data_IF_479297558411
#
_entry.id   IF_479297558411
#
_cell.length_a   1.000
_cell.length_b   1.000
_cell.length_c   1.000
_cell.angle_alpha   90.00
_cell.angle_beta   90.00
_cell.angle_gamma   90.00
#
_symmetry.space_group_name_H-M   'P 1'
#
loop_
_entity.id
_entity.type
_entity.pdbx_description
1 polymer ?
#
# COMPACT_ATOMS: atom_id res chain seq x y z
N UNK A 1 -7.01 25.26 20.04
CA UNK A 1 -5.47 25.67 19.67
C UNK A 1 -4.91 27.19 20.00
N UNK A 2 -5.66 28.30 20.35
CA UNK A 2 -5.53 29.71 20.68
C UNK A 2 -5.19 29.77 21.85
N UNK A 3 -6.38 29.44 22.38
CA UNK A 3 -6.48 29.82 24.60
C UNK A 3 -4.80 29.04 24.76
N UNK A 4 -4.98 27.56 24.55
CA UNK A 4 -3.91 27.15 24.68
C UNK A 4 -2.07 27.63 24.47
N UNK A 5 -2.35 28.03 23.34
CA UNK A 5 -1.40 28.43 22.68
C UNK A 5 -0.87 30.03 23.65
N UNK A 6 -1.86 30.63 23.83
CA UNK A 6 -1.92 32.06 25.41
C UNK A 6 -1.65 31.99 26.57
N UNK A 7 -1.98 30.47 26.83
CA UNK A 7 -1.71 30.07 28.29
C UNK A 7 -0.17 29.43 28.11
N UNK A 8 0.52 28.91 27.24
CA UNK A 8 1.54 28.35 27.41
C UNK A 8 2.57 29.89 26.96
N UNK A 9 2.37 30.59 26.48
CA UNK A 9 3.11 32.07 26.04
C UNK A 9 3.15 33.06 27.83
N UNK A 10 2.05 32.93 28.18
CA UNK A 10 1.68 33.66 29.30
C UNK A 10 2.64 33.00 30.36
N UNK A 11 2.54 31.68 30.57
CA UNK A 11 3.09 30.60 31.83
C UNK A 11 4.89 30.90 31.19
N UNK A 12 5.69 30.98 30.07
CA UNK A 12 7.09 31.21 29.48
C UNK A 12 6.74 32.78 30.44
N UNK A 13 6.23 33.76 30.32
CA UNK A 13 6.68 35.01 30.52
C UNK A 13 6.34 34.87 31.71
N UNK A 14 5.78 34.59 32.86
CA UNK A 14 5.52 34.38 34.09
C UNK A 14 7.01 33.59 34.67
N UNK A 15 7.53 32.79 34.13
CA UNK A 15 8.71 32.40 34.72
C UNK A 15 10.00 32.85 34.72
N UNK A 16 10.09 33.88 33.22
CA UNK A 16 11.08 35.02 33.17
C UNK A 16 10.79 36.18 34.45
N UNK A 17 9.95 36.43 34.50
CA UNK A 17 9.51 36.99 35.51
C UNK A 17 9.98 37.32 37.12
N UNK A 18 9.37 36.29 37.39
CA UNK A 18 9.89 35.29 38.36
C UNK A 18 11.85 35.16 38.82
N UNK A 19 12.61 34.37 37.76
CA UNK A 19 13.49 34.40 37.83
C UNK A 19 14.15 33.65 36.64
N UNK A 20 15.19 34.87 36.16
CA UNK A 20 15.51 34.84 34.76
C UNK A 20 16.68 33.24 34.55
N UNK A 21 17.16 33.39 35.48
CA UNK A 21 18.50 32.45 36.19
C UNK A 21 17.78 30.89 35.97
N UNK A 22 16.90 30.27 36.97
CA UNK A 22 16.09 29.13 36.84
C UNK A 22 15.61 29.10 35.96
N UNK A 23 14.41 29.96 34.86
CA UNK A 23 14.24 29.67 33.97
C UNK A 23 14.89 28.85 32.57
N UNK A 24 16.31 29.56 32.74
CA UNK A 24 17.26 29.14 31.61
C UNK A 24 17.49 27.88 31.93
N UNK A 25 17.94 27.37 33.19
CA UNK A 25 18.09 26.24 33.81
C UNK A 25 17.47 25.11 33.63
N UNK A 26 16.11 25.35 33.71
CA UNK A 26 14.97 24.42 33.40
C UNK A 26 14.64 24.53 31.67
N UNK A 27 15.06 25.28 30.98
CA UNK A 27 14.33 25.33 29.43
C UNK A 27 15.92 24.31 28.92
N UNK A 28 17.07 24.84 29.46
CA UNK A 28 18.49 23.80 29.00
C UNK A 28 17.90 22.49 29.74
N UNK A 29 17.63 22.08 30.66
CA UNK A 29 16.84 20.59 31.65
C UNK A 29 16.18 20.08 29.91
N UNK A 30 15.25 20.82 29.81
CA UNK A 30 14.20 20.14 29.14
C UNK A 30 14.83 19.89 27.77
N UNK A 31 15.79 21.10 27.43
CA UNK A 31 16.01 20.33 25.83
C UNK A 31 17.34 19.42 25.38
N UNK A 32 17.82 19.44 26.53
CA UNK A 32 18.99 18.71 26.94
C UNK A 32 18.44 17.08 26.97
N UNK A 33 16.96 16.97 27.68
CA UNK A 33 16.42 15.63 27.30
C UNK A 33 15.85 15.20 26.45
N UNK A 34 14.89 16.23 26.22
CA UNK A 34 14.29 16.42 24.52
C UNK A 34 15.24 16.07 23.49
N UNK A 35 16.41 16.21 23.28
CA UNK A 35 17.37 16.11 22.28
C UNK A 35 18.01 14.55 22.82
N UNK A 36 18.21 14.08 23.96
CA UNK A 36 18.76 13.40 24.73
C UNK A 36 17.45 11.79 23.62
N UNK A 37 16.35 12.02 24.33
CA UNK A 37 15.29 11.56 23.91
C UNK A 37 15.02 11.10 22.28
N UNK A 38 15.34 12.24 21.70
CA UNK A 38 15.26 12.09 19.64
C UNK A 38 16.18 11.51 19.53
N UNK A 39 17.44 11.49 20.36
CA UNK A 39 19.04 11.09 19.69
C UNK A 39 18.54 9.64 20.02
N UNK A 40 18.41 8.99 20.87
CA UNK A 40 18.57 7.50 21.60
C UNK A 40 16.95 6.98 21.01
N UNK A 41 16.38 7.60 20.55
CA UNK A 41 14.93 6.33 20.10
C UNK A 41 14.80 5.22 20.31
N UNK A 42 14.31 5.33 21.51
CA UNK A 42 14.38 4.09 22.55
C UNK A 42 12.90 3.29 21.96
N UNK A 43 13.28 1.94 21.56
CA UNK A 43 12.37 0.68 20.47
C UNK A 43 11.49 0.57 21.89
N UNK A 44 10.97 1.65 22.63
CA UNK A 44 9.66 1.27 23.55
C UNK A 44 8.35 0.43 23.24
N UNK A 45 8.00 -0.50 24.08
CA UNK A 45 6.80 -1.40 23.82
C UNK A 45 5.81 -0.67 24.13
N UNK A 46 5.36 0.20 25.23
CA UNK A 46 4.45 0.88 25.84
C UNK A 46 3.65 1.63 24.83
N UNK A 47 3.66 1.44 23.64
CA UNK A 47 2.24 1.77 23.01
C UNK A 47 2.57 3.18 22.43
N UNK A 48 3.09 3.15 21.52
CA UNK A 48 3.52 4.93 20.39
C UNK A 48 2.22 6.16 20.63
N UNK A 49 2.01 6.82 21.59
CA UNK A 49 1.49 8.06 20.89
C UNK A 49 1.34 8.18 20.01
N UNK A 50 2.61 8.10 19.01
CA UNK A 50 2.98 8.89 17.41
C UNK A 50 1.96 7.84 16.62
N UNK A 51 2.29 6.82 16.88
CA UNK A 51 1.91 5.26 15.95
C UNK A 51 0.28 5.43 15.93
N UNK A 52 -0.19 5.65 17.29
CA UNK A 52 -2.00 5.86 17.75
C UNK A 52 -2.29 7.01 16.89
N UNK A 53 -1.31 8.17 16.59
CA UNK A 53 -1.70 9.33 15.93
C UNK A 53 -1.78 9.29 14.46
N UNK A 54 -0.31 8.43 14.05
CA UNK A 54 -0.14 8.31 12.40
C UNK A 54 -1.76 6.96 12.14
N UNK A 55 -1.87 6.40 12.47
CA UNK A 55 -3.29 5.58 12.37
C UNK A 55 -4.33 6.83 12.36
N UNK A 56 -5.06 7.45 12.82
CA UNK A 56 -5.82 8.38 12.98
C UNK A 56 -5.54 9.61 12.04
N UNK A 57 -4.85 9.85 11.74
CA UNK A 57 -4.49 10.54 10.54
C UNK A 57 -4.87 9.93 9.22
N UNK A 58 -4.35 8.39 9.02
CA UNK A 58 -4.67 8.05 7.75
C UNK A 58 -5.81 7.12 7.87
N UNK A 59 -6.46 7.46 8.60
CA UNK A 59 -8.02 6.75 8.91
C UNK A 59 -8.55 7.60 8.64
N UNK A 60 -8.73 9.19 9.10
CA UNK A 60 -9.29 10.68 8.61
C UNK A 60 -8.94 10.53 7.20
N UNK A 61 -7.66 10.79 6.88
CA UNK A 61 -7.43 10.63 5.66
C UNK A 61 -8.37 10.02 4.39
N UNK A 62 -8.10 8.85 4.85
CA UNK A 62 -9.14 7.52 4.39
C UNK A 62 -10.72 8.18 3.71
N UNK A 63 -10.93 8.76 5.20
CA UNK A 63 -12.30 8.31 5.22
C UNK A 63 -12.81 10.11 4.40
N UNK A 64 -12.15 10.59 4.23
CA UNK A 64 -11.77 12.06 3.44
C UNK A 64 -11.97 11.81 2.00
N UNK A 65 -11.09 11.13 2.07
CA UNK A 65 -10.60 10.58 0.18
C UNK A 65 -12.20 9.80 -0.53
N UNK A 66 -13.03 9.44 0.60
CA UNK A 66 -14.21 8.31 0.13
C UNK A 66 -15.29 9.34 -0.07
N UNK A 67 -14.85 10.44 0.84
CA UNK A 67 -16.33 11.73 0.73
C UNK A 67 -15.70 12.48 -0.79
N UNK A 68 -14.60 12.33 -0.90
CA UNK A 68 -14.12 13.25 -2.22
C UNK A 68 -14.61 13.04 -3.66
N UNK A 69 -15.08 13.68 -3.91
CA UNK A 69 -15.54 13.74 -5.84
C UNK A 69 -14.71 13.32 -6.75
N UNK A 70 -14.30 12.36 -7.84
CA UNK A 70 -13.44 12.04 -8.43
C UNK A 70 -13.88 13.22 -9.77
N UNK A 71 -12.86 14.29 -9.63
CA UNK A 71 -13.50 14.68 -10.75
C UNK A 71 -12.16 14.66 -12.11
N UNK A 72 -12.31 14.45 -13.48
CA UNK A 72 -11.52 13.62 -14.53
C UNK A 72 -10.28 14.47 -14.72
N UNK A 73 -10.17 16.11 -14.23
CA UNK A 73 -8.69 16.46 -13.85
C UNK A 73 -7.67 16.09 -12.80
N UNK A 74 -8.02 15.20 -12.36
CA UNK A 74 -7.55 14.76 -11.11
C UNK A 74 -7.45 13.07 -10.77
N UNK A 75 -7.82 12.53 -11.60
CA UNK A 75 -7.35 10.43 -12.38
C UNK A 75 -5.45 10.33 -11.75
N UNK A 76 -5.97 9.45 -11.03
CA UNK A 76 -4.96 8.73 -10.34
C UNK A 76 -5.13 7.39 -10.77
N UNK A 77 -4.06 6.56 -11.45
CA UNK A 77 -4.52 5.05 -11.94
C UNK A 77 -3.62 4.57 -10.60
N UNK A 78 -4.52 3.44 -10.21
CA UNK A 78 -4.43 2.26 -9.06
C UNK A 78 -3.91 0.91 -9.96
N UNK A 79 -2.52 0.49 -9.43
CA UNK A 79 -1.86 -0.74 -10.36
C UNK A 79 -1.63 -1.82 -8.97
N UNK A 80 -2.22 -2.59 -9.67
CA UNK A 80 -2.25 -4.35 -9.23
C UNK A 80 -0.98 -5.29 -9.70
N UNK A 81 0.01 -5.15 -9.80
CA UNK A 81 1.25 -5.65 -10.69
C UNK A 81 1.68 -6.99 -9.48
N UNK A 82 0.45 -8.07 -10.79
CA UNK A 82 1.53 -9.61 -10.70
C UNK A 82 2.62 -9.38 -10.91
N UNK A 83 3.59 -9.22 -9.92
CA UNK A 83 5.37 -9.51 -10.14
C UNK A 83 5.57 -11.32 -9.70
N UNK A 84 5.04 -11.61 -8.59
CA UNK A 84 5.00 -12.67 -7.91
C UNK A 84 6.54 -12.19 -6.93
N UNK A 85 7.75 -12.85 -6.59
CA UNK A 85 8.58 -12.61 -6.47
C UNK A 85 9.40 -11.25 -6.49
N UNK A 86 9.37 -10.22 -5.84
CA UNK A 86 9.37 -9.05 -6.42
C UNK A 86 11.18 -8.43 -6.72
N UNK A 87 12.01 -9.05 -5.54
CA UNK A 87 13.33 -9.10 -5.75
C UNK A 87 13.48 -10.03 -6.98
N UNK A 88 13.04 -11.04 -7.97
CA UNK A 88 13.73 -11.48 -8.87
C UNK A 88 12.80 -11.11 -9.81
N UNK A 89 12.25 -10.09 -10.14
CA UNK A 89 11.85 -9.03 -11.48
C UNK A 89 12.04 -7.71 -11.09
N UNK A 90 13.32 -6.88 -10.71
CA UNK A 90 12.86 -5.73 -10.14
C UNK A 90 12.71 -4.44 -11.57
N UNK A 91 12.29 -4.95 -12.63
CA UNK A 91 12.39 -3.99 -13.85
C UNK A 91 10.77 -4.11 -14.16
N UNK A 92 10.21 -5.25 -13.70
CA UNK A 92 8.89 -4.96 -13.68
C UNK A 92 8.05 -3.64 -12.84
N UNK A 93 8.78 -3.78 -11.84
CA UNK A 93 8.56 -2.84 -10.59
C UNK A 93 8.99 -1.51 -10.65
N UNK A 94 10.19 -1.68 -11.58
CA UNK A 94 10.17 -0.28 -12.16
C UNK A 94 9.49 0.80 -13.17
N UNK A 95 9.26 -0.64 -14.18
CA UNK A 95 8.44 -0.06 -15.22
C UNK A 95 6.99 0.72 -14.31
N UNK A 96 6.39 -0.22 -13.42
CA UNK A 96 5.19 0.13 -12.84
C UNK A 96 5.47 1.61 -12.15
N UNK A 97 6.25 1.19 -11.15
CA UNK A 97 6.51 2.35 -10.78
C UNK A 97 7.07 3.76 -11.67
N UNK A 98 7.33 3.63 -12.90
CA UNK A 98 7.30 4.79 -13.59
C UNK A 98 5.96 5.52 -14.57
N UNK A 99 5.13 4.93 -14.24
CA UNK A 99 4.08 5.15 -14.76
C UNK A 99 3.23 5.52 -13.22
N UNK A 100 2.80 5.31 -12.45
CA UNK A 100 2.51 5.68 -11.14
C UNK A 100 3.39 6.86 -10.67
N UNK A 101 4.78 7.52 -10.83
CA UNK A 101 5.42 7.87 -10.73
C UNK A 101 5.43 8.52 -9.06
N UNK A 102 5.07 6.84 -8.21
CA UNK A 102 4.82 7.68 -6.86
C UNK A 102 3.70 8.64 -6.15
N UNK A 103 2.51 8.91 -7.24
CA UNK A 103 2.10 9.99 -6.86
C UNK A 103 0.66 8.55 -6.60
N UNK A 104 0.80 7.25 -7.04
CA UNK A 104 -0.54 6.76 -7.10
C UNK A 104 -0.59 5.55 -6.39
N UNK A 105 -1.31 4.65 -5.53
CA UNK A 105 -1.47 3.30 -5.47
C UNK A 105 -0.81 2.25 -6.37
N UNK A 106 -0.17 1.81 -5.68
CA UNK A 106 0.61 0.76 -6.49
C UNK A 106 0.78 -1.03 -5.69
N UNK A 107 -0.01 -1.71 -5.38
CA UNK A 107 0.57 -3.20 -4.86
C UNK A 107 0.50 -4.29 -5.60
N UNK A 108 1.90 -4.71 -5.02
CA UNK A 108 2.46 -6.11 -5.37
C UNK A 108 1.49 -7.46 -5.22
N UNK A 109 1.09 -7.49 -6.14
CA UNK A 109 0.70 -8.92 -6.24
C UNK A 109 1.37 -10.63 -6.05
N UNK A 110 1.40 -11.09 -5.32
CA UNK A 110 1.93 -12.81 -5.58
C UNK A 110 1.29 -13.78 -5.06
N UNK A 111 0.89 -14.50 -6.21
CA UNK A 111 0.15 -15.64 -5.86
C UNK A 111 1.20 -17.18 -5.69
N UNK A 112 1.22 -17.51 -4.66
CA UNK A 112 2.03 -18.76 -4.06
C UNK A 112 1.38 -20.21 -4.31
N UNK A 113 1.65 -21.23 -5.40
CA UNK A 113 1.04 -22.16 -5.78
C UNK A 113 0.97 -23.13 -4.72
N UNK A 114 0.57 -22.58 -3.92
CA UNK A 114 0.20 -23.96 -2.22
C UNK A 114 -1.44 -23.91 -1.98
N UNK A 115 -1.83 -24.80 -1.31
CA UNK A 115 -3.17 -25.35 -0.84
C UNK A 115 -3.17 -24.03 0.22
N UNK A 116 -4.21 -23.42 0.62
CA UNK A 116 -3.84 -22.30 2.05
C UNK A 116 -4.40 -23.32 3.00
N UNK A 117 -3.12 -23.19 3.75
CA UNK A 117 -2.99 -23.49 5.26
C UNK A 117 -2.52 -22.64 6.67
N UNK A 118 -3.16 -22.99 7.68
CA UNK A 118 -2.19 -21.69 8.73
C UNK A 118 -1.08 -21.79 8.44
N UNK A 119 0.00 -23.06 8.24
CA UNK A 119 1.62 -23.20 7.90
C UNK A 119 1.80 -22.17 6.82
N UNK A 120 0.99 -22.11 6.01
CA UNK A 120 1.46 -21.14 4.60
C UNK A 120 1.08 -19.64 4.68
N UNK A 121 0.64 -19.70 5.41
CA UNK A 121 0.13 -18.24 5.74
C UNK A 121 0.71 -17.56 6.94
N UNK A 122 1.38 -18.39 7.59
CA UNK A 122 2.53 -17.78 8.38
C UNK A 122 3.85 -17.86 7.66
N UNK A 123 4.19 -18.39 6.70
CA UNK A 123 5.26 -18.52 5.59
C UNK A 123 5.48 -17.06 5.15
N UNK A 124 3.80 -16.63 4.46
CA UNK A 124 3.46 -15.80 3.38
C UNK A 124 4.04 -14.74 4.54
N UNK A 125 3.19 -14.39 5.87
CA UNK A 125 3.31 -13.22 6.35
C UNK A 125 4.90 -13.17 6.66
N UNK A 126 5.87 -13.72 6.76
CA UNK A 126 7.15 -13.83 6.75
C UNK A 126 7.72 -12.82 5.51
N UNK A 127 7.16 -13.92 4.22
CA UNK A 127 7.55 -13.60 3.27
C UNK A 127 7.14 -12.11 2.49
N UNK A 128 6.01 -11.44 2.88
CA UNK A 128 5.27 -10.42 2.68
C UNK A 128 6.13 -9.19 3.42
N UNK A 129 6.78 -9.29 4.46
CA UNK A 129 7.21 -8.58 5.24
C UNK A 129 8.62 -8.31 4.66
N UNK A 130 9.61 -9.35 4.02
CA UNK A 130 10.63 -9.49 3.62
C UNK A 130 10.63 -8.26 2.67
N UNK A 131 9.58 -8.75 1.22
CA UNK A 131 9.63 -7.98 0.42
C UNK A 131 8.94 -6.37 0.62
N UNK A 132 7.71 -6.48 1.70
CA UNK A 132 7.78 -5.11 2.03
C UNK A 132 9.13 -4.24 2.40
N UNK A 133 9.91 -4.85 3.12
CA UNK A 133 11.12 -4.33 3.56
C UNK A 133 12.02 -3.52 2.13
N UNK A 134 12.03 -5.11 0.83
CA UNK A 134 12.79 -4.83 -0.17
C UNK A 134 12.37 -3.83 -1.08
N UNK A 135 11.06 -3.38 -0.69
CA UNK A 135 10.28 -2.09 -1.43
C UNK A 135 11.02 -0.80 -0.97
N UNK A 136 10.72 -1.15 0.43
CA UNK A 136 10.96 0.32 1.21
C UNK A 136 12.69 0.88 0.90
N UNK A 137 13.17 -0.11 1.07
CA UNK A 137 15.14 0.01 0.70
C UNK A 137 15.18 0.42 -0.69
N UNK A 138 14.71 -0.24 -1.71
CA UNK A 138 14.49 0.56 -3.01
C UNK A 138 14.14 1.88 -3.08
N UNK A 139 13.10 2.84 -1.97
CA UNK A 139 12.04 3.85 -2.03
C UNK A 139 11.19 3.81 -3.38
N UNK A 140 10.54 2.75 -2.99
CA UNK A 140 9.41 2.17 -3.77
C UNK A 140 8.04 2.37 -3.22
N UNK A 141 7.34 3.39 -3.62
CA UNK A 141 5.89 3.54 -2.59
C UNK A 141 4.96 2.54 -3.26
N UNK A 142 5.31 0.68 -2.67
CA UNK A 142 3.97 0.16 -3.38
C UNK A 142 3.78 -0.90 -1.89
N UNK A 143 2.28 -0.89 -1.41
CA UNK A 143 2.30 -2.52 -0.78
C UNK A 143 2.15 -3.69 -1.74
N UNK A 144 2.87 -4.94 -0.49
CA UNK A 144 3.16 -6.25 -0.87
C UNK A 144 2.08 -6.40 -0.30
N UNK A 145 1.00 -8.05 -1.33
CA UNK A 145 -0.10 -8.75 -0.97
C UNK A 145 0.45 -10.25 -1.38
N UNK A 146 0.64 -11.27 -0.84
CA UNK A 146 0.68 -12.29 -0.92
C UNK A 146 -0.97 -13.44 -0.86
N UNK A 147 -1.22 -14.08 -1.78
CA UNK A 147 -2.24 -15.50 -1.78
C UNK A 147 -1.82 -16.80 -1.98
N UNK A 148 -1.72 -17.86 -0.88
CA UNK A 148 -1.90 -18.91 -1.44
C UNK A 148 -3.16 -19.48 -2.38
N UNK A 149 -2.67 -19.96 -3.81
CA UNK A 149 -3.83 -20.56 -4.48
C UNK A 149 -3.11 -21.88 -4.98
N UNK A 150 -3.98 -23.07 -5.56
CA UNK A 150 -3.40 -24.03 -6.32
C UNK A 150 -3.00 -23.61 -7.49
N UNK A 151 -3.97 -23.02 -8.51
CA UNK A 151 -4.13 -21.91 -9.83
C UNK A 151 -3.52 -20.84 -9.71
N UNK A 152 -2.42 -20.60 -10.19
CA UNK A 152 -2.37 -18.95 -10.75
C UNK A 152 -3.72 -17.87 -10.79
N UNK A 153 -4.56 -18.66 -11.68
CA UNK A 153 -5.74 -18.10 -12.41
C UNK A 153 -6.93 -17.76 -11.22
N UNK A 154 -7.39 -18.64 -10.40
CA UNK A 154 -7.91 -18.27 -9.01
C UNK A 154 -7.32 -17.40 -8.15
N UNK A 155 -5.99 -17.55 -8.09
CA UNK A 155 -5.19 -16.79 -7.18
C UNK A 155 -5.57 -15.33 -7.37
N UNK A 156 -4.98 -14.82 -8.87
CA UNK A 156 -5.34 -13.64 -9.08
C UNK A 156 -6.49 -12.88 -8.96
N UNK A 157 -7.62 -13.76 -9.32
CA UNK A 157 -8.68 -13.39 -9.29
C UNK A 157 -9.24 -13.06 -8.04
N UNK A 158 -8.58 -13.63 -6.94
CA UNK A 158 -8.91 -13.31 -5.50
C UNK A 158 -8.24 -12.06 -5.13
N UNK A 159 -7.16 -12.23 -5.73
CA UNK A 159 -6.21 -10.50 -5.41
C UNK A 159 -7.24 -9.78 -5.97
N UNK A 160 -7.41 -10.08 -7.14
CA UNK A 160 -8.17 -8.66 -8.17
C UNK A 160 -10.11 -8.35 -7.36
N UNK A 161 -10.34 -9.26 -6.72
CA UNK A 161 -12.01 -9.52 -6.12
C UNK A 161 -11.63 -8.51 -4.95
N UNK A 162 -10.39 -8.69 -4.19
CA UNK A 162 -10.37 -8.61 -2.73
C UNK A 162 -9.70 -7.06 -3.16
N UNK A 163 -8.90 -6.23 -4.13
CA UNK A 163 -8.88 -4.74 -4.04
C UNK A 163 -9.61 -4.13 -5.04
N UNK A 164 -10.63 -4.81 -5.81
CA UNK A 164 -11.93 -4.61 -6.13
C UNK A 164 -12.71 -3.84 -5.16
N UNK A 165 -13.22 -4.45 -3.77
CA UNK A 165 -14.10 -4.04 -3.04
C UNK A 165 -13.11 -2.67 -2.52
N UNK A 166 -11.83 -3.24 -2.43
CA UNK A 166 -10.88 -1.30 -1.39
C UNK A 166 -10.85 -0.32 -2.58
N UNK A 167 -11.14 -0.87 -3.80
CA UNK A 167 -10.88 0.67 -4.98
C UNK A 167 -12.31 0.80 -5.23
N UNK A 168 -12.38 2.23 -5.05
CA UNK A 168 -13.47 2.42 -5.22
C UNK A 168 -14.04 2.37 -7.18
N UNK A 169 -14.99 2.38 -7.45
CA UNK A 169 -15.56 1.80 -8.91
C UNK A 169 -15.28 2.49 -10.31
N UNK A 170 -14.69 3.89 -9.91
CA UNK A 170 -14.07 4.55 -10.81
C UNK A 170 -12.56 4.64 -11.02
N UNK A 171 -11.51 3.66 -10.65
CA UNK A 171 -9.84 3.72 -10.57
C UNK A 171 -9.49 2.70 -11.56
N UNK A 172 -8.72 2.65 -12.78
CA UNK A 172 -8.24 2.11 -13.82
C UNK A 172 -7.08 1.14 -12.68
N UNK A 173 -7.62 0.09 -12.74
CA UNK A 173 -6.66 -1.18 -12.41
C UNK A 173 -5.98 -1.71 -13.39
N UNK A 174 -5.02 -1.92 -13.49
CA UNK A 174 -3.75 -2.21 -14.58
C UNK A 174 -3.04 -3.56 -14.04
N UNK A 175 -3.09 -4.72 -14.44
CA UNK A 175 -2.90 -5.61 -14.28
C UNK A 175 -1.34 -6.18 -15.01
N UNK A 176 0.07 -6.10 -14.40
CA UNK A 176 1.04 -6.07 -14.84
C UNK A 176 1.41 -7.98 -14.51
N UNK A 177 1.76 -8.64 -15.79
CA UNK A 177 2.40 -9.87 -15.40
C UNK A 177 3.30 -9.90 -16.61
N UNK A 178 4.35 -10.73 -16.37
CA UNK A 178 5.40 -11.22 -17.27
C UNK A 178 5.51 -12.58 -17.23
N UNK A 179 5.11 -13.37 -17.73
CA UNK A 179 4.77 -14.88 -18.47
C UNK A 179 4.64 -14.97 -19.71
N UNK A 180 4.72 -16.50 -19.65
CA UNK A 180 4.76 -17.16 -20.98
C UNK A 180 3.35 -17.88 -21.45
N UNK A 181 2.87 -18.19 -20.40
CA UNK A 181 1.09 -18.12 -20.73
C UNK A 181 0.47 -16.93 -20.34
N UNK A 182 0.03 -16.64 -21.73
CA UNK A 182 -1.04 -15.58 -22.05
C UNK A 182 -2.00 -15.74 -20.64
N UNK A 183 -1.99 -14.96 -20.06
CA UNK A 183 -3.38 -14.85 -18.89
C UNK A 183 -4.59 -13.77 -19.78
N UNK A 184 -5.30 -14.54 -20.54
CA UNK A 184 -6.55 -14.16 -21.23
C UNK A 184 -7.34 -13.84 -20.26
N UNK A 185 -7.51 -12.90 -19.46
CA UNK A 185 -8.32 -12.59 -18.93
C UNK A 185 -9.26 -11.46 -19.72
N UNK A 186 -8.42 -10.98 -20.65
CA UNK A 186 -9.24 -9.93 -21.77
C UNK A 186 -11.21 -9.94 -21.93
N UNK A 187 -11.35 -11.14 -22.51
CA UNK A 187 -12.48 -11.88 -22.64
C UNK A 187 -13.48 -12.00 -21.15
N UNK A 188 -12.58 -12.79 -20.25
CA UNK A 188 -13.48 -12.47 -18.96
C UNK A 188 -13.43 -11.00 -18.60
N UNK A 189 -13.13 -10.11 -18.38
CA UNK A 189 -13.10 -8.22 -17.91
C UNK A 189 -13.54 -7.44 -19.01
N UNK A 190 -13.70 -7.76 -20.20
CA UNK A 190 -14.86 -7.35 -21.26
C UNK A 190 -15.92 -7.90 -20.78
N UNK A 191 -16.30 -8.95 -19.91
CA UNK A 191 -17.94 -9.60 -19.75
C UNK A 191 -18.19 -9.10 -18.17
N UNK A 192 -17.24 -8.64 -17.35
CA UNK A 192 -17.15 -7.42 -16.19
C UNK A 192 -17.40 -6.33 -16.75
N UNK A 193 -17.74 -5.35 -17.52
CA UNK A 193 -18.51 -4.11 -17.38
C UNK A 193 -19.58 -3.92 -17.40
N UNK A 194 -20.25 -5.10 -16.84
CA UNK A 194 -21.96 -5.11 -16.16
C UNK A 194 -22.21 -6.22 -15.15
N UNK A 195 -22.68 -5.66 -14.18
CA UNK A 195 -23.70 -5.88 -13.31
C UNK A 195 -24.22 -7.23 -12.53
N UNK A 196 -23.44 -8.37 -13.09
CA UNK A 196 -24.21 -9.79 -12.60
C UNK A 196 -23.28 -11.04 -12.12
N UNK A 197 -22.94 -11.11 -11.05
CA UNK A 197 -22.23 -12.04 -10.19
C UNK A 197 -22.58 -13.61 -10.91
N UNK A 198 -23.70 -14.13 -11.79
CA UNK A 198 -23.71 -15.90 -12.59
C UNK A 198 -23.38 -16.05 -13.42
N UNK A 199 -22.17 -15.16 -13.81
CA UNK A 199 -21.62 -15.97 -15.21
C UNK A 199 -19.90 -16.32 -15.13
N UNK A 200 -19.73 -17.16 -13.86
CA UNK A 200 -18.20 -17.52 -13.31
C UNK A 200 -18.19 -18.75 -14.03
N UNK A 201 -18.84 -19.29 -14.73
CA UNK A 201 -17.93 -21.05 -15.54
C UNK A 201 -17.99 -20.32 -17.05
N UNK A 202 -16.69 -20.31 -17.09
CA UNK A 202 -16.74 -20.80 -19.03
C UNK A 202 -14.92 -21.66 -18.81
N UNK A 203 -15.08 -22.63 -19.18
CA UNK A 203 -14.47 -23.67 -19.44
C UNK A 203 -13.14 -23.42 -20.61
N UNK A 204 -12.27 -23.57 -20.43
CA UNK A 204 -11.22 -23.16 -21.56
C UNK A 204 -10.09 -24.16 -21.58
N UNK A 205 -10.06 -24.77 -22.40
CA UNK A 205 -8.83 -25.92 -22.33
C UNK A 205 -7.73 -26.00 -22.28
N UNK A 206 -6.62 -26.86 -21.43
CA UNK A 206 -5.60 -26.90 -21.38
C UNK A 206 -5.02 -27.72 -22.88
N UNK A 207 -4.45 -26.52 -23.62
CA UNK A 207 -3.34 -27.29 -24.85
C UNK A 207 -2.78 -26.26 -25.21
N UNK A 208 -1.78 -25.55 -25.47
CA UNK A 208 -0.79 -24.98 -26.09
C UNK A 208 0.77 -24.70 -25.37
N UNK A 209 1.91 -25.20 -25.59
CA UNK A 209 2.40 -25.23 -26.84
C UNK A 209 3.41 -23.27 -26.26
N UNK A 210 4.87 -23.45 -25.71
CA UNK A 210 5.95 -22.67 -25.85
C UNK A 210 5.88 -21.56 -26.48
N UNK A 211 6.86 -20.40 -25.77
CA UNK A 211 7.40 -19.49 -26.48
C UNK A 211 6.17 -17.97 -27.17
N UNK A 212 6.31 -17.29 -26.01
CA UNK A 212 6.79 -15.99 -26.43
C UNK A 212 6.96 -14.69 -24.50
N UNK A 213 7.42 -13.79 -24.59
CA UNK A 213 7.95 -13.32 -23.25
C UNK A 213 6.90 -11.80 -23.75
N UNK A 214 5.36 -12.09 -23.56
CA UNK A 214 4.47 -10.74 -23.71
C UNK A 214 4.54 -9.92 -22.25
N UNK A 215 4.42 -8.72 -22.31
CA UNK A 215 3.72 -7.99 -20.77
C UNK A 215 3.11 -7.43 -21.66
N UNK A 216 1.74 -8.10 -20.74
CA UNK A 216 0.55 -8.15 -21.35
C UNK A 216 0.22 -7.29 -20.39
N UNK A 217 -0.26 -6.07 -20.98
CA UNK A 217 -0.83 -4.17 -20.66
C UNK A 217 -2.70 -4.30 -20.40
N UNK A 218 -2.92 -4.84 -19.41
CA UNK A 218 -4.53 -4.81 -19.12
C UNK A 218 -4.69 -3.46 -18.34
N UNK A 219 -5.04 -2.08 -19.30
CA UNK A 219 -5.96 -1.42 -18.83
C UNK A 219 -7.85 -1.37 -18.57
N UNK A 220 -7.85 -1.74 -17.33
CA UNK A 220 -9.37 -1.93 -16.87
C UNK A 220 -9.71 -0.26 -16.76
N UNK A 221 -9.73 0.78 -17.76
CA UNK A 221 -10.64 1.91 -17.69
C UNK A 221 -11.99 2.06 -17.42
N UNK A 222 -12.58 1.60 -15.96
CA UNK A 222 -13.63 2.55 -15.59
C UNK A 222 -14.48 3.38 -16.07
N UNK A 223 -15.75 3.89 -16.65
CA UNK A 223 -16.07 5.22 -16.88
C UNK A 223 -17.24 5.80 -15.89
#
# INVERSE_FOLDING_TARGET
MWVSLGGALLCIVVMFIISWATALITFFCFAALFLYILHRKPDVNWGSSTQAHSYKNALAGMIKLSHTEEHVKNYRPQLLVLCGNAAARPSLIDFAYNITKGSSLMICGYVVPYNPSDRVHSVMRKLERQLSEWLQKRRVKAFYAAIANVSLRAGAQSLLQKFRDAFDSNMAVCVLRNGSMGLDFSEAMKLLNVGESKRLDINLDENAGEKEKWVTFLFVISK
#
